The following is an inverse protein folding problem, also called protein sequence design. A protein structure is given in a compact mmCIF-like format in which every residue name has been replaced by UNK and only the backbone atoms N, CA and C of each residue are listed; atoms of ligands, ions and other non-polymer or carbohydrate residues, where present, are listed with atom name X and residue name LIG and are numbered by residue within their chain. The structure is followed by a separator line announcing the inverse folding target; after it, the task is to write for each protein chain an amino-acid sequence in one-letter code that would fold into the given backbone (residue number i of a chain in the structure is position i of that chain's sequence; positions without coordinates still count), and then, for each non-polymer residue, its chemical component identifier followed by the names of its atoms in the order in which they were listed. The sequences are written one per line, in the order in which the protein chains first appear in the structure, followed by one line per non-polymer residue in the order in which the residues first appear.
data_IF_563475160438
#
_entry.id   IF_563475160438
#
_cell.length_a   1.000
_cell.length_b   1.000
_cell.length_c   1.000
_cell.angle_alpha   90.00
_cell.angle_beta   90.00
_cell.angle_gamma   90.00
#
_symmetry.space_group_name_H-M   'P 1'
#
loop_
_entity.id
_entity.type
_entity.pdbx_description
1 polymer ?
#
# COMPACT_ATOMS: atom_id res chain seq x y z
N UNK A 1 2.60 18.63 3.31
CA UNK A 1 1.73 17.52 2.87
C UNK A 1 1.04 16.67 4.28
N UNK A 2 0.44 17.01 5.09
CA UNK A 2 -0.47 16.36 6.26
C UNK A 2 -0.79 14.82 6.17
N UNK A 3 -0.17 13.81 6.20
CA UNK A 3 -0.95 12.49 6.09
C UNK A 3 -1.64 12.45 7.33
N UNK A 4 -2.79 12.14 7.47
CA UNK A 4 -3.37 12.25 8.98
C UNK A 4 -3.36 10.26 9.19
N UNK A 5 -2.27 9.84 9.60
CA UNK A 5 -2.35 8.41 10.02
C UNK A 5 -3.01 8.19 11.48
N UNK A 6 -4.26 8.12 11.74
CA UNK A 6 -4.56 8.29 13.24
C UNK A 6 -4.60 7.13 14.02
N UNK A 7 -4.49 6.12 13.58
CA UNK A 7 -4.55 4.90 14.43
C UNK A 7 -2.52 4.34 14.82
N UNK A 8 -2.85 4.33 16.32
CA UNK A 8 -0.94 4.01 16.70
C UNK A 8 -1.81 2.50 17.08
N UNK A 9 -0.74 1.37 17.16
CA UNK A 9 -1.25 0.10 17.67
C UNK A 9 -0.19 0.19 18.83
N UNK A 10 -0.79 -0.37 20.07
CA UNK A 10 0.30 -0.77 21.29
C UNK A 10 0.64 -2.11 21.71
N UNK A 11 -0.56 -3.24 20.55
CA UNK A 11 -0.15 -4.68 20.66
C UNK A 11 0.04 -5.03 19.14
N UNK A 12 1.27 -6.03 19.39
CA UNK A 12 1.59 -6.63 18.18
C UNK A 12 1.14 -7.95 18.04
N UNK A 13 0.90 -8.72 16.65
CA UNK A 13 0.86 -9.62 16.65
C UNK A 13 2.05 -10.40 15.81
N UNK A 14 2.81 -11.56 17.08
CA UNK A 14 4.57 -12.13 16.96
C UNK A 14 4.49 -12.49 15.35
N UNK A 15 3.49 -12.35 14.34
CA UNK A 15 3.21 -12.84 12.90
C UNK A 15 3.62 -12.56 11.87
N UNK A 16 4.22 -10.81 12.15
CA UNK A 16 4.50 -10.58 10.99
C UNK A 16 5.99 -10.57 11.44
N UNK A 17 6.72 -10.59 12.26
CA UNK A 17 8.02 -10.39 13.15
C UNK A 17 8.60 -11.42 12.85
N UNK A 18 8.60 -12.33 11.59
CA UNK A 18 9.48 -13.59 11.22
C UNK A 18 10.95 -12.98 10.81
N UNK A 19 10.94 -11.72 10.14
CA UNK A 19 12.22 -11.30 9.89
C UNK A 19 12.92 -10.67 10.62
N UNK A 20 14.26 -11.14 11.40
CA UNK A 20 15.38 -10.16 12.11
C UNK A 20 14.91 -8.54 12.36
N UNK A 21 14.74 -8.01 11.12
CA UNK A 21 14.49 -6.74 11.33
C UNK A 21 13.16 -6.10 11.66
N UNK A 22 13.47 -4.78 12.65
CA UNK A 22 12.17 -4.31 12.96
C UNK A 22 11.34 -3.41 12.30
N UNK A 23 10.35 -4.21 11.78
CA UNK A 23 9.13 -2.93 11.04
C UNK A 23 8.64 -1.92 12.30
N UNK A 24 8.37 -0.94 11.34
CA UNK A 24 7.99 0.38 12.26
C UNK A 24 6.45 0.37 12.01
N UNK A 25 5.62 -0.31 11.28
CA UNK A 25 4.16 -0.85 11.59
C UNK A 25 3.82 -1.57 10.02
N UNK A 26 2.20 -1.52 9.71
CA UNK A 26 1.91 -2.36 8.77
C UNK A 26 1.12 -0.63 7.60
N UNK A 27 1.37 -0.98 6.50
CA UNK A 27 0.42 0.09 5.47
C UNK A 27 -0.58 -0.78 4.59
N UNK A 28 -1.39 -0.24 5.12
CA UNK A 28 -3.04 -0.81 4.21
C UNK A 28 -3.39 -0.18 3.02
N UNK A 29 -3.14 -1.57 2.07
CA UNK A 29 -3.84 -0.80 0.30
C UNK A 29 -4.71 -1.23 -0.15
N UNK A 30 -5.93 -1.92 0.45
CA UNK A 30 -7.31 -2.49 0.43
C UNK A 30 -8.28 -0.65 -0.45
N UNK A 31 -9.30 -1.60 -0.81
CA UNK A 31 -10.23 -1.22 -0.90
C UNK A 31 -11.15 -0.03 -0.16
N UNK A 32 -10.49 -0.06 1.04
CA UNK A 32 -11.57 0.99 2.18
C UNK A 32 -10.70 2.18 2.42
N UNK A 33 -11.69 3.19 2.12
CA UNK A 33 -11.71 4.23 2.30
C UNK A 33 -10.65 4.93 3.44
N UNK A 34 -9.67 4.38 4.73
CA UNK A 34 -8.20 4.32 5.31
C UNK A 34 -7.40 4.13 4.72
N UNK A 35 -7.34 3.46 3.42
CA UNK A 35 -5.77 2.96 3.27
C UNK A 35 -5.05 4.15 2.47
N UNK A 36 -3.94 4.22 2.39
CA UNK A 36 -2.79 5.33 1.98
C UNK A 36 -3.18 5.79 0.47
N UNK A 37 -3.61 5.12 -0.05
CA UNK A 37 -3.76 5.46 -1.23
C UNK A 37 -5.26 6.12 -1.38
N UNK A 38 -5.68 5.98 -0.58
CA UNK A 38 -7.27 6.58 -0.72
C UNK A 38 -7.43 8.06 -0.16
N UNK A 39 -6.11 8.52 1.23
CA UNK A 39 -6.02 9.21 1.39
C UNK A 39 -5.11 10.32 1.28
N UNK A 40 -4.24 10.06 -0.18
CA UNK A 40 -2.95 10.55 -0.66
C UNK A 40 -3.81 11.27 -1.65
N UNK A 41 -5.28 10.17 -2.21
CA UNK A 41 -6.10 10.68 -3.75
C UNK A 41 -7.27 11.48 -3.03
N UNK A 42 -7.46 11.90 -1.86
CA UNK A 42 -8.34 12.84 -1.08
C UNK A 42 -7.69 13.91 -0.85
N UNK A 43 -6.22 13.90 -1.07
CA UNK A 43 -5.81 15.36 -0.74
C UNK A 43 -5.51 16.00 -2.25
N UNK A 44 -5.62 15.46 -3.36
CA UNK A 44 -5.43 15.71 -4.77
C UNK A 44 -3.59 15.27 -5.25
N UNK A 45 -3.31 14.50 -4.40
CA UNK A 45 -1.35 14.36 -4.16
C UNK A 45 -1.48 13.39 -5.56
N UNK A 46 -1.99 12.40 -5.56
CA UNK A 46 -1.95 11.05 -6.64
C UNK A 46 -3.46 10.56 -6.87
N UNK A 47 -3.51 10.28 -7.97
CA UNK A 47 -4.19 8.76 -8.61
C UNK A 47 -5.15 8.49 -7.34
N UNK A 48 -5.59 7.68 -7.27
CA UNK A 48 -6.05 6.29 -6.29
C UNK A 48 -6.00 5.10 -6.75
N UNK A 49 -4.54 5.17 -7.23
CA UNK A 49 -4.03 3.64 -8.00
C UNK A 49 -2.61 3.59 -7.53
N UNK A 50 -2.11 2.51 -7.45
CA UNK A 50 -0.95 2.12 -7.12
C UNK A 50 -0.04 1.05 -8.01
N UNK A 51 1.40 0.86 -7.88
CA UNK A 51 1.97 0.07 -8.83
C UNK A 51 3.11 -0.91 -7.77
N UNK A 52 3.63 -1.99 -7.73
CA UNK A 52 4.64 -2.32 -7.44
C UNK A 52 4.76 -3.30 -7.97
N UNK A 53 6.40 -3.63 -8.16
CA UNK A 53 7.17 -4.83 -8.72
C UNK A 53 8.13 -5.45 -7.30
N UNK A 54 8.11 -6.36 -6.62
CA UNK A 54 8.63 -7.11 -5.93
C UNK A 54 9.64 -8.35 -6.49
N UNK A 55 10.64 -8.26 -5.92
CA UNK A 55 11.80 -8.51 -6.31
C UNK A 55 12.03 -10.32 -5.91
N UNK A 56 11.95 -11.42 -6.00
CA UNK A 56 11.85 -12.57 -5.50
C UNK A 56 12.82 -12.99 -4.74
N UNK A 57 14.26 -12.29 -4.68
CA UNK A 57 15.19 -12.83 -3.96
C UNK A 57 15.15 -11.12 -2.89
N UNK A 58 14.28 -10.49 -2.89
CA UNK A 58 14.01 -9.78 -1.65
C UNK A 58 14.00 -8.46 -1.82
N UNK A 59 13.27 -7.00 -2.19
CA UNK A 59 13.35 -5.59 -1.97
C UNK A 59 11.89 -5.20 -3.21
N UNK A 60 12.17 -4.39 -4.20
CA UNK A 60 10.72 -4.27 -4.85
C UNK A 60 11.22 -2.29 -4.82
N UNK A 61 9.91 -2.23 -5.98
CA UNK A 61 9.40 -0.65 -5.48
C UNK A 61 8.14 -0.90 -5.23
N UNK A 62 7.42 0.30 -4.45
CA UNK A 62 5.87 0.80 -5.05
C UNK A 62 6.04 2.02 -5.39
N UNK A 63 5.10 2.52 -6.26
CA UNK A 63 4.84 3.81 -6.61
C UNK A 63 3.42 3.98 -6.36
N UNK A 64 2.82 5.05 -5.09
CA UNK A 64 1.87 5.75 -5.74
C UNK A 64 1.70 6.51 -6.93
N UNK A 65 -0.03 6.29 -7.27
CA UNK A 65 -0.44 7.13 -8.70
C UNK A 65 -0.79 6.09 -9.67
N UNK A 66 -0.70 6.21 -10.43
CA UNK A 66 -0.87 5.82 -11.46
C UNK A 66 0.63 5.98 -12.92
N UNK A 67 1.45 4.66 -12.88
CA UNK A 67 2.66 4.58 -13.86
C UNK A 67 2.19 4.16 -15.01
N UNK A 68 3.02 4.71 -16.08
CA UNK A 68 2.71 4.45 -17.23
C UNK A 68 3.81 3.10 -17.93
N UNK A 69 3.01 2.17 -17.68
CA UNK A 69 4.03 0.73 -18.36
C UNK A 69 3.20 0.16 -19.40
N UNK A 70 4.50 0.01 -20.48
CA UNK A 70 3.72 -0.34 -22.08
C UNK A 70 3.48 -2.12 -21.71
N UNK A 71 2.40 -2.55 -22.06
CA UNK A 71 2.12 -3.65 -21.61
C UNK A 71 1.83 -4.22 -20.69
N UNK A 72 0.77 -3.88 -19.84
CA UNK A 72 0.00 -4.59 -18.73
C UNK A 72 -1.20 -4.83 -19.50
N UNK A 73 -1.28 -6.32 -18.91
CA UNK A 73 -2.88 -6.81 -18.94
C UNK A 73 -3.47 -6.58 -17.65
N UNK A 74 -4.28 -5.73 -18.11
CA UNK A 74 -5.51 -5.36 -16.72
C UNK A 74 -6.73 -6.42 -16.48
N UNK A 75 -7.31 -6.68 -15.65
CA UNK A 75 -8.35 -7.14 -15.27
C UNK A 75 -9.41 -5.95 -14.28
N UNK A 76 -10.40 -6.44 -14.23
CA UNK A 76 -11.53 -5.77 -13.42
C UNK A 76 -11.40 -6.28 -12.26
N UNK A 77 -11.25 -5.20 -11.15
CA UNK A 77 -11.09 -5.15 -9.64
C UNK A 77 -12.73 -5.93 -9.15
N UNK A 78 -13.12 -6.74 -8.58
CA UNK A 78 -14.00 -7.21 -8.26
C UNK A 78 -14.04 -7.60 -6.71
N UNK A 79 -15.06 -6.47 -6.03
CA UNK A 79 -14.93 -6.95 -4.70
C UNK A 79 -15.41 -8.38 -3.80
N UNK A 80 -14.75 -8.98 -3.01
CA UNK A 80 -15.26 -10.17 -2.46
C UNK A 80 -15.89 -10.27 -1.79
N UNK A 81 -17.42 -10.93 -1.84
CA UNK A 81 -18.38 -10.75 -0.98
C UNK A 81 -17.98 -11.17 0.58
#
# INVERSE_FOLDING_TARGET
MNFAWNNCSTFETRHLIKTNQPIGGVLGLGLQGISVISEISSQGIAPNSFTHCLAGDGGGLLVLGTSIMSDIVFTHLVKSK
#
